data_IF_879302165413
#
_entry.id   IF_879302165413
#
_cell.length_a   1.000
_cell.length_b   1.000
_cell.length_c   1.000
_cell.angle_alpha   90.00
_cell.angle_beta   90.00
_cell.angle_gamma   90.00
#
_symmetry.space_group_name_H-M   'P 1'
#
loop_
_entity.id
_entity.type
_entity.pdbx_description
1 polymer ?
#
# COMPACT_ATOMS: atom_id res chain seq x y z
N UNK A 1 35.77 1.99 6.76
CA UNK A 1 37.02 1.42 5.47
C UNK A 1 36.37 1.68 4.45
N UNK A 2 34.65 1.82 3.72
CA UNK A 2 34.57 1.55 2.40
C UNK A 2 34.22 2.99 1.74
N UNK A 3 34.76 3.98 2.41
CA UNK A 3 34.29 5.27 0.90
C UNK A 3 35.18 5.60 0.39
N UNK A 4 37.17 5.62 0.91
CA UNK A 4 38.04 6.35 0.15
C UNK A 4 38.23 5.12 -0.91
N UNK A 5 38.44 3.43 -0.28
CA UNK A 5 38.59 2.97 -1.01
C UNK A 5 37.77 2.52 -2.54
N UNK A 6 36.51 2.99 -2.29
CA UNK A 6 35.87 3.19 -3.33
C UNK A 6 36.06 4.37 -4.68
N UNK A 7 36.43 5.62 -4.11
CA UNK A 7 36.58 6.85 -4.40
C UNK A 7 37.98 6.34 -5.69
N UNK A 8 39.13 5.35 -5.02
CA UNK A 8 40.22 5.54 -5.67
C UNK A 8 40.29 4.51 -6.52
N UNK A 9 38.71 2.98 -6.44
CA UNK A 9 38.84 2.01 -7.82
C UNK A 9 37.61 3.09 -8.86
N UNK A 10 36.71 3.83 -8.30
CA UNK A 10 36.11 4.51 -9.10
C UNK A 10 37.00 5.60 -10.12
N UNK A 11 37.80 6.66 -9.53
CA UNK A 11 39.14 7.09 -10.55
C UNK A 11 39.61 6.19 -11.16
N UNK A 12 39.90 5.03 -10.93
CA UNK A 12 40.66 3.82 -11.97
C UNK A 12 39.31 3.59 -13.49
N UNK A 13 38.66 3.21 -12.62
CA UNK A 13 37.18 2.75 -13.74
C UNK A 13 37.19 3.41 -14.69
N UNK A 14 36.71 4.99 -13.98
CA UNK A 14 36.64 6.15 -15.34
C UNK A 14 37.96 6.11 -16.18
N UNK A 15 39.14 6.13 -15.83
CA UNK A 15 40.34 6.04 -16.85
C UNK A 15 40.61 4.61 -17.25
N UNK A 16 39.44 3.74 -17.24
CA UNK A 16 39.76 2.38 -17.25
C UNK A 16 38.83 2.32 -18.88
N UNK A 17 38.50 1.05 -19.07
CA UNK A 17 37.90 0.89 -20.36
C UNK A 17 36.13 1.37 -20.28
N UNK A 18 35.23 1.78 -21.60
CA UNK A 18 34.10 2.58 -21.66
C UNK A 18 33.06 1.18 -20.83
N UNK A 19 33.57 -0.32 -20.56
CA UNK A 19 32.52 -0.46 -20.11
C UNK A 19 32.45 -0.82 -18.76
N UNK A 20 33.51 0.16 -17.95
CA UNK A 20 34.47 0.02 -16.42
C UNK A 20 33.38 0.75 -16.36
N UNK A 21 33.50 2.14 -16.55
CA UNK A 21 32.93 3.50 -16.82
C UNK A 21 31.34 3.41 -16.54
N UNK A 22 31.09 2.70 -17.66
CA UNK A 22 29.00 2.50 -17.80
C UNK A 22 28.77 1.76 -16.51
N UNK A 23 29.56 0.58 -16.20
CA UNK A 23 29.33 -0.29 -14.78
C UNK A 23 29.23 0.45 -13.46
N UNK A 24 30.16 1.66 -13.02
CA UNK A 24 30.33 2.29 -12.20
C UNK A 24 28.89 3.45 -12.16
N UNK A 25 29.13 4.53 -12.93
CA UNK A 25 27.63 4.91 -13.24
C UNK A 25 26.02 4.22 -12.92
N UNK A 26 26.29 2.93 -13.51
CA UNK A 26 24.89 2.52 -13.07
C UNK A 26 25.12 1.90 -11.66
N UNK A 27 26.35 1.45 -11.07
CA UNK A 27 25.97 1.54 -9.58
C UNK A 27 25.85 3.00 -8.73
N UNK A 28 26.22 3.68 -9.22
CA UNK A 28 25.83 5.11 -9.11
C UNK A 28 24.60 5.85 -8.52
N UNK A 29 24.05 5.08 -9.68
CA UNK A 29 22.72 5.57 -9.75
C UNK A 29 22.10 4.70 -8.37
N UNK A 30 22.57 3.60 -8.02
CA UNK A 30 21.58 3.27 -6.71
C UNK A 30 20.51 2.59 -7.19
N UNK A 31 19.53 2.97 -6.42
CA UNK A 31 17.75 2.01 -6.84
C UNK A 31 17.04 3.25 -7.90
N UNK A 32 17.92 4.10 -8.32
CA UNK A 32 17.24 4.97 -8.99
C UNK A 32 17.17 4.14 -10.52
N UNK A 33 18.38 3.72 -10.24
CA UNK A 33 18.70 3.19 -11.61
C UNK A 33 19.31 4.29 -13.38
N UNK A 34 20.24 3.74 -13.95
CA UNK A 34 20.67 5.07 -15.45
C UNK A 34 19.86 4.65 -16.41
N UNK A 35 19.09 5.56 -16.74
CA UNK A 35 18.53 5.01 -18.67
C UNK A 35 19.69 5.24 -19.38
N UNK A 36 19.81 4.48 -20.52
CA UNK A 36 20.67 4.47 -21.64
C UNK A 36 20.44 5.86 -21.99
N UNK A 37 19.97 6.85 -22.08
CA UNK A 37 20.15 7.93 -22.47
C UNK A 37 20.70 9.21 -21.57
N UNK A 38 20.82 8.55 -19.98
CA UNK A 38 21.37 9.12 -19.35
C UNK A 38 23.22 8.89 -19.52
N UNK A 39 23.25 7.59 -19.50
CA UNK A 39 24.84 6.97 -20.26
C UNK A 39 25.36 7.65 -21.29
N UNK A 40 24.21 7.99 -22.56
CA UNK A 40 24.46 8.32 -23.58
C UNK A 40 25.66 9.56 -23.94
N UNK A 41 24.44 10.34 -23.15
CA UNK A 41 25.23 11.90 -22.86
C UNK A 41 26.05 12.35 -22.48
N UNK A 42 26.92 10.90 -21.43
CA UNK A 42 28.24 10.92 -20.93
C UNK A 42 28.88 10.73 -21.96
N UNK A 43 28.75 9.98 -22.56
CA UNK A 43 29.66 9.29 -23.66
C UNK A 43 29.72 10.19 -24.82
N UNK A 44 28.62 10.58 -25.51
CA UNK A 44 28.83 11.93 -26.78
C UNK A 44 27.61 10.46 -27.85
N UNK A 45 27.34 9.37 -27.25
CA UNK A 45 26.79 8.31 -28.29
C UNK A 45 25.10 8.88 -28.37
N UNK A 46 24.70 7.62 -29.15
CA UNK A 46 22.97 7.70 -29.25
C UNK A 46 22.24 6.56 -27.99
N UNK A 47 21.46 7.22 -27.52
CA UNK A 47 21.14 6.17 -26.26
C UNK A 47 20.74 5.06 -26.94
N UNK A 48 20.27 4.30 -28.15
CA UNK A 48 20.31 3.34 -28.92
C UNK A 48 21.62 1.98 -28.97
N UNK A 49 23.21 3.23 -29.02
CA UNK A 49 24.10 2.43 -28.88
C UNK A 49 24.46 1.96 -27.60
N UNK A 50 23.82 3.00 -26.66
CA UNK A 50 24.13 2.16 -25.59
C UNK A 50 23.39 1.58 -24.72
N UNK A 51 22.69 1.33 -25.39
CA UNK A 51 21.60 0.09 -24.68
C UNK A 51 22.21 -1.13 -25.46
N UNK A 52 22.78 -0.91 -26.77
CA UNK A 52 22.86 -2.43 -27.60
C UNK A 52 24.14 -2.61 -26.54
N UNK A 53 25.08 -1.93 -26.39
CA UNK A 53 26.42 -2.51 -25.36
C UNK A 53 25.88 -3.01 -23.63
N UNK A 54 25.01 -2.50 -23.14
CA UNK A 54 24.54 -3.27 -22.28
C UNK A 54 23.70 -4.77 -22.32
N UNK A 55 22.76 -4.76 -23.34
CA UNK A 55 22.20 -6.02 -23.53
C UNK A 55 22.88 -7.17 -23.41
N UNK A 56 23.96 -7.12 -23.33
CA UNK A 56 24.98 -8.52 -23.38
C UNK A 56 25.29 -8.79 -21.88
N UNK A 57 25.82 -7.75 -21.06
CA UNK A 57 25.79 -7.24 -19.42
C UNK A 57 24.24 -8.03 -18.61
N UNK A 58 23.28 -7.60 -19.44
CA UNK A 58 21.56 -7.95 -19.00
C UNK A 58 21.76 -9.52 -19.14
N UNK A 59 21.90 -9.92 -20.50
CA UNK A 59 21.63 -11.77 -20.73
C UNK A 59 23.24 -12.19 -20.09
N UNK A 60 24.29 -11.46 -19.84
CA UNK A 60 24.96 -12.37 -18.54
C UNK A 60 24.72 -12.63 -16.96
N UNK A 61 23.75 -11.66 -16.67
CA UNK A 61 23.10 -11.22 -15.53
C UNK A 61 24.31 -10.07 -14.31
N UNK A 62 24.49 -9.84 -14.88
CA UNK A 62 25.68 -8.45 -14.78
C UNK A 62 25.26 -7.10 -14.43
N UNK A 63 24.12 -7.11 -14.99
CA UNK A 63 23.24 -5.89 -14.61
C UNK A 63 21.55 -6.76 -14.97
N UNK A 64 20.87 -5.66 -14.32
CA UNK A 64 19.12 -5.80 -14.32
C UNK A 64 18.84 -4.72 -14.85
N UNK A 65 17.57 -4.86 -15.89
CA UNK A 65 17.09 -3.85 -16.56
C UNK A 65 15.44 -4.13 -16.47
N UNK A 66 14.65 -2.61 -16.87
CA UNK A 66 13.01 -2.06 -16.46
C UNK A 66 12.64 -2.78 -17.90
N UNK A 67 11.85 -3.69 -17.92
CA UNK A 67 11.29 -3.71 -19.08
C UNK A 67 12.10 -3.54 -20.38
N UNK A 68 11.23 -2.72 -21.52
CA UNK A 68 11.86 -2.39 -22.59
C UNK A 68 11.48 -0.80 -23.42
N UNK A 69 12.75 -0.31 -24.00
CA UNK A 69 12.38 0.75 -24.89
C UNK A 69 13.57 1.89 -23.80
N UNK A 70 12.44 3.28 -24.44
CA UNK A 70 13.75 4.53 -24.12
C UNK A 70 14.17 4.97 -22.33
N UNK A 71 12.67 4.46 -22.25
CA UNK A 71 12.91 4.43 -20.57
C UNK A 71 13.14 3.57 -19.82
N UNK A 72 13.66 2.30 -20.10
CA UNK A 72 14.61 1.20 -19.78
C UNK A 72 15.54 1.67 -19.22
N UNK A 73 15.63 1.37 -17.63
CA UNK A 73 16.59 1.30 -16.68
C UNK A 73 17.56 0.22 -16.48
N UNK A 74 18.96 0.36 -15.91
CA UNK A 74 19.88 -0.37 -15.50
C UNK A 74 20.23 -0.16 -14.22
N UNK A 75 20.38 -1.62 -13.81
CA UNK A 75 20.90 -1.46 -12.31
C UNK A 75 21.70 -2.22 -12.40
N UNK A 76 22.59 -2.29 -11.33
CA UNK A 76 23.80 -3.15 -10.32
C UNK A 76 23.34 -4.15 -9.63
N UNK A 77 23.59 -5.37 -9.86
CA UNK A 77 22.56 -5.88 -9.03
C UNK A 77 22.56 -6.32 -7.19
N UNK A 78 24.28 -5.88 -7.27
CA UNK A 78 24.76 -5.53 -5.42
C UNK A 78 23.51 -4.59 -4.68
N UNK A 79 23.06 -3.50 -5.93
CA UNK A 79 22.15 -2.70 -5.38
C UNK A 79 20.38 -3.01 -5.02
N UNK A 80 20.00 -4.34 -6.14
CA UNK A 80 18.79 -4.99 -5.94
C UNK A 80 19.31 -5.51 -4.46
N UNK A 81 20.24 -6.03 -4.88
CA UNK A 81 20.27 -7.04 -2.93
C UNK A 81 20.65 -6.57 -2.06
N UNK A 82 20.91 -5.40 -1.76
CA UNK A 82 20.94 -4.23 -0.70
C UNK A 82 19.70 -3.55 -0.30
N UNK A 83 18.79 -3.53 -1.63
CA UNK A 83 17.76 -2.93 -1.51
C UNK A 83 16.36 -4.33 -0.37
N UNK A 84 16.83 -5.30 -1.15
CA UNK A 84 16.44 -6.84 -0.70
C UNK A 84 16.42 -6.66 0.74
N UNK A 85 17.62 -6.48 1.37
CA UNK A 85 17.92 -6.47 2.80
C UNK A 85 17.67 -5.51 3.32
N UNK A 86 17.61 -4.44 3.11
CA UNK A 86 16.82 -3.38 3.93
C UNK A 86 15.19 -3.58 3.58
N UNK A 87 14.67 -3.90 2.99
CA UNK A 87 12.85 -4.20 2.27
C UNK A 87 12.69 -5.28 3.97
N UNK A 88 13.89 -6.59 3.72
CA UNK A 88 13.50 -7.91 4.96
C UNK A 88 13.74 -7.20 6.14
N UNK A 89 14.52 -6.23 6.30
CA UNK A 89 14.32 -5.76 8.02
C UNK A 89 13.43 -4.88 7.59
N UNK A 90 13.26 -3.83 7.22
CA UNK A 90 12.35 -2.64 7.90
C UNK A 90 11.29 -3.60 8.26
N UNK A 91 10.75 -4.62 6.92
CA UNK A 91 9.35 -5.29 7.49
C UNK A 91 9.08 -6.17 8.53
N UNK A 92 10.35 -6.31 8.66
CA UNK A 92 10.53 -7.40 10.55
C UNK A 92 10.24 -6.17 11.52
N UNK A 93 11.28 -5.51 11.70
CA UNK A 93 11.18 -4.38 12.61
C UNK A 93 9.47 -3.69 12.46
N UNK A 94 8.85 -3.70 11.49
CA UNK A 94 7.34 -2.67 11.70
C UNK A 94 6.81 -3.85 12.18
N UNK A 95 6.50 -4.88 11.53
CA UNK A 95 5.57 -6.03 11.87
C UNK A 95 5.97 -6.30 13.18
N UNK A 96 7.31 -6.56 14.21
CA UNK A 96 7.27 -7.12 15.60
C UNK A 96 7.32 -5.79 16.60
N UNK A 97 7.01 -4.42 15.83
CA UNK A 97 6.40 -3.49 17.10
C UNK A 97 4.96 -3.26 16.70
N UNK A 98 4.13 -4.13 15.96
CA UNK A 98 2.60 -3.99 15.44
C UNK A 98 2.41 -5.77 14.98
N UNK A 99 2.60 -6.31 16.17
CA UNK A 99 1.88 -8.01 15.56
C UNK A 99 1.10 -8.10 14.93
N UNK A 100 -0.27 -6.99 15.24
CA UNK A 100 -1.60 -7.41 14.33
C UNK A 100 -1.84 -6.69 13.15
N UNK A 101 -0.77 -5.95 12.63
CA UNK A 101 -0.83 -5.51 11.37
C UNK A 101 -0.78 -6.15 10.55
N UNK A 102 -1.86 -6.24 9.30
CA UNK A 102 -1.71 -6.70 8.22
C UNK A 102 -1.17 -6.41 7.42
N UNK A 103 0.20 -6.00 7.77
CA UNK A 103 1.56 -5.35 6.62
C UNK A 103 1.52 -3.95 6.73
N UNK A 104 2.79 -3.32 6.21
CA UNK A 104 2.64 -2.17 5.83
C UNK A 104 1.75 -1.32 4.64
N UNK A 105 1.64 0.13 5.30
CA UNK A 105 1.10 0.63 4.01
C UNK A 105 2.41 0.82 2.89
N UNK A 106 1.52 0.73 1.30
CA UNK A 106 2.84 0.74 0.29
C UNK A 106 3.35 1.97 0.12
N UNK A 107 2.44 2.99 0.52
CA UNK A 107 3.12 4.63 0.58
C UNK A 107 4.37 4.71 1.69
N UNK A 108 4.10 4.36 2.57
CA UNK A 108 5.21 4.10 3.46
C UNK A 108 6.48 3.26 3.13
N UNK A 109 5.97 1.79 2.54
CA UNK A 109 7.11 1.75 2.25
C UNK A 109 7.77 2.07 1.19
N UNK A 110 7.36 2.45 -0.07
CA UNK A 110 7.99 3.51 -0.70
C UNK A 110 9.26 4.25 -0.23
N UNK A 111 8.16 5.17 0.70
CA UNK A 111 9.19 6.59 1.23
C UNK A 111 10.57 5.89 2.09
N UNK A 112 10.46 4.49 2.82
CA UNK A 112 11.26 4.34 3.86
C UNK A 112 12.36 3.66 2.89
N UNK A 113 11.90 3.07 1.91
CA UNK A 113 12.69 2.15 0.80
C UNK A 113 13.32 2.35 -0.07
N UNK A 114 12.24 3.49 -0.68
CA UNK A 114 12.57 4.17 -2.17
C UNK A 114 12.58 5.68 -1.80
N UNK A 115 13.51 6.55 -1.16
CA UNK A 115 13.51 8.03 -1.00
C UNK A 115 13.72 8.75 -2.21
N UNK A 116 12.96 9.93 -2.60
CA UNK A 116 13.62 10.86 -3.68
C UNK A 116 12.62 10.16 -4.75
N UNK A 117 13.74 10.52 -5.97
CA UNK A 117 13.51 10.25 -7.78
C UNK A 117 13.57 8.91 -7.17
N UNK A 118 13.76 7.64 -6.51
CA UNK A 118 13.70 6.25 -6.56
C UNK A 118 12.03 6.09 -6.50
N UNK A 119 11.42 6.30 -5.86
CA UNK A 119 9.76 6.69 -5.86
C UNK A 119 9.02 6.31 -7.29
N UNK A 120 10.03 6.63 -8.23
CA UNK A 120 9.41 7.30 -9.39
C UNK A 120 8.89 5.69 -10.17
N UNK A 121 10.36 4.72 -9.88
CA UNK A 121 10.75 3.12 -10.20
C UNK A 121 9.88 2.21 -9.12
N UNK A 122 9.22 2.99 -8.51
CA UNK A 122 8.44 1.85 -7.05
C UNK A 122 7.98 1.03 -7.63
N UNK A 123 7.01 1.22 -8.87
CA UNK A 123 6.61 -0.27 -9.77
C UNK A 123 7.07 -1.06 -9.42
N UNK A 124 8.83 -1.25 -10.41
CA UNK A 124 9.60 -2.16 -10.60
C UNK A 124 10.17 -2.81 -9.26
N UNK A 125 10.50 -1.95 -8.43
CA UNK A 125 11.37 -2.21 -7.11
C UNK A 125 10.32 -3.09 -6.59
N UNK A 126 9.16 -2.99 -6.19
CA UNK A 126 8.16 -3.20 -5.55
C UNK A 126 7.77 -4.99 -6.05
N UNK A 127 7.67 -4.99 -7.36
CA UNK A 127 7.19 -6.11 -8.54
C UNK A 127 8.71 -7.03 -8.50
N UNK A 128 9.99 -6.20 -8.21
CA UNK A 128 11.19 -7.28 -8.20
C UNK A 128 11.10 -8.17 -6.73
N UNK A 129 10.97 -7.03 -5.74
CA UNK A 129 10.85 -7.66 -4.19
C UNK A 129 10.16 -8.82 -4.05
N UNK A 130 8.66 -8.73 -4.85
CA UNK A 130 7.67 -9.84 -4.86
C UNK A 130 8.19 -10.69 -5.90
N UNK A 131 8.76 -10.66 -7.00
CA UNK A 131 9.14 -12.03 -7.41
C UNK A 131 10.45 -12.88 -6.73
N UNK A 132 11.10 -12.13 -6.08
CA UNK A 132 12.48 -12.26 -4.82
C UNK A 132 12.04 -12.89 -3.57
N UNK A 133 10.46 -12.63 -3.40
CA UNK A 133 9.94 -13.35 -1.93
C UNK A 133 10.29 -13.35 -0.57
N UNK A 134 10.52 -11.32 -0.77
CA UNK A 134 11.15 -10.77 -0.18
C UNK A 134 9.44 -9.98 0.44
N UNK A 135 8.67 -9.57 -0.15
CA UNK A 135 7.45 -9.01 0.41
C UNK A 135 6.29 -9.75 -1.12
N UNK A 136 4.49 -9.45 -0.37
CA UNK A 136 3.91 -9.82 -0.97
C UNK A 136 3.09 -8.05 -1.20
N UNK A 137 2.81 -8.05 -2.24
CA UNK A 137 1.85 -6.88 -2.79
C UNK A 137 0.60 -7.21 -2.61
N UNK A 138 -0.47 -6.64 -1.67
CA UNK A 138 -1.67 -6.94 -1.32
C UNK A 138 -2.68 -5.41 -1.21
N UNK A 139 -3.23 -5.15 -2.54
CA UNK A 139 -3.59 -3.43 -2.22
C UNK A 139 -2.74 -2.90 -2.17
N UNK A 140 -3.10 -1.97 -1.26
CA UNK A 140 -2.77 -0.57 -0.90
C UNK A 140 -1.19 -0.90 0.11
N UNK A 141 -1.11 -2.58 0.80
CA UNK A 141 -0.38 -2.31 1.79
C UNK A 141 1.10 -3.99 1.27
N UNK A 142 1.98 -3.67 1.77
CA UNK A 142 3.06 -4.75 1.44
C UNK A 142 3.20 -5.50 3.23
N UNK A 143 3.76 -6.75 2.79
CA UNK A 143 4.01 -7.44 4.19
C UNK A 143 4.97 -8.31 3.65
N UNK A 144 5.68 -9.72 4.17
CA UNK A 144 6.29 -10.57 3.98
C UNK A 144 5.70 -11.82 3.41
N UNK A 145 6.00 -12.59 2.42
CA UNK A 145 5.09 -13.52 2.07
C UNK A 145 4.55 -14.46 3.02
N UNK A 146 3.53 -15.48 3.06
CA UNK A 146 3.59 -16.23 4.23
C UNK A 146 2.92 -16.44 5.44
N UNK A 147 3.53 -14.48 6.07
CA UNK A 147 3.26 -13.63 7.03
C UNK A 147 1.31 -13.36 7.12
N UNK A 148 0.41 -13.92 7.64
CA UNK A 148 -0.48 -12.97 8.08
C UNK A 148 -0.52 -12.73 9.55
N UNK A 149 -1.31 -11.77 10.07
CA UNK A 149 -1.22 -11.62 11.26
C UNK A 149 -1.71 -12.78 12.21
N UNK A 150 -0.55 -13.23 13.35
CA UNK A 150 -1.06 -14.95 14.15
C UNK A 150 -2.29 -13.97 15.44
N UNK A 151 -3.20 -13.89 15.53
CA UNK A 151 -3.70 -14.03 16.66
C UNK A 151 -3.80 -15.06 17.49
N UNK A 152 -3.41 -14.74 18.69
CA UNK A 152 -3.46 -15.89 19.95
C UNK A 152 -4.91 -16.53 20.16
N UNK A 153 -5.21 -17.74 20.49
CA UNK A 153 -6.37 -18.11 20.70
C UNK A 153 -7.85 -17.22 20.92
N UNK A 154 -6.97 -16.54 22.37
CA UNK A 154 -7.59 -15.71 23.54
C UNK A 154 -8.48 -14.44 22.45
N UNK A 155 -7.25 -13.82 21.42
CA UNK A 155 -7.24 -12.99 20.73
C UNK A 155 -8.10 -13.24 19.49
N UNK A 156 -8.38 -14.39 19.15
CA UNK A 156 -8.97 -15.21 18.15
C UNK A 156 -10.87 -14.85 18.56
N UNK A 157 -10.71 -15.22 20.02
CA UNK A 157 -12.26 -15.43 20.59
C UNK A 157 -12.71 -13.79 20.58
N UNK A 158 -11.68 -13.14 20.90
CA UNK A 158 -11.98 -11.27 21.41
C UNK A 158 -12.25 -10.57 19.93
N UNK A 159 -12.01 -10.96 19.18
CA UNK A 159 -11.82 -10.58 17.85
C UNK A 159 -13.62 -10.85 17.27
N UNK A 160 -13.70 -12.15 17.54
CA UNK A 160 -15.21 -12.55 17.13
C UNK A 160 -16.14 -11.94 17.63
N UNK A 161 -16.12 -11.84 18.81
CA UNK A 161 -16.70 -10.94 19.77
C UNK A 161 -16.84 -9.43 19.30
N UNK A 162 -15.34 -9.23 19.10
CA UNK A 162 -15.45 -7.40 18.79
C UNK A 162 -16.71 -7.34 17.53
N UNK A 163 -16.68 -8.50 16.36
CA UNK A 163 -17.15 -8.28 14.83
C UNK A 163 -18.91 -8.19 15.79
N UNK A 164 -19.19 -9.33 16.75
CA UNK A 164 -20.47 -9.98 16.91
C UNK A 164 -21.62 -8.62 17.52
N UNK A 165 -20.48 -7.92 17.88
CA UNK A 165 -20.76 -6.74 19.06
C UNK A 165 -21.13 -5.07 17.88
N UNK A 166 -20.36 -5.02 16.98
CA UNK A 166 -20.38 -4.36 15.98
C UNK A 166 -21.67 -4.43 14.84
N UNK A 167 -22.01 -5.59 15.06
CA UNK A 167 -22.93 -6.16 13.62
C UNK A 167 -24.16 -6.07 14.53
N UNK A 168 -24.53 -6.71 15.43
CA UNK A 168 -25.43 -6.15 16.79
C UNK A 168 -25.93 -4.70 17.15
N UNK A 169 -25.29 -3.65 16.71
CA UNK A 169 -25.58 -2.97 17.25
C UNK A 169 -25.56 -1.48 16.03
N UNK A 170 -25.81 -2.42 14.57
CA UNK A 170 -26.12 -2.19 13.68
C UNK A 170 -25.90 -0.71 13.16
N UNK A 171 -26.26 0.48 13.46
CA UNK A 171 -25.88 1.70 12.58
C UNK A 171 -25.16 2.47 13.97
N UNK A 172 -25.57 2.51 15.12
CA UNK A 172 -24.74 3.57 15.69
C UNK A 172 -23.64 2.81 17.12
N UNK A 173 -23.10 1.99 16.60
CA UNK A 173 -22.07 0.85 17.43
C UNK A 173 -21.59 1.79 18.43
N UNK A 174 -20.98 1.24 19.64
CA UNK A 174 -19.94 1.97 20.79
C UNK A 174 -18.57 2.38 19.85
N UNK A 175 -17.85 3.57 20.51
CA UNK A 175 -16.75 3.91 20.44
C UNK A 175 -16.01 2.59 21.12
N UNK A 176 -14.78 2.77 20.50
CA UNK A 176 -13.48 1.62 20.68
C UNK A 176 -13.55 1.71 22.66
N UNK A 177 -13.19 2.13 23.09
CA UNK A 177 -13.23 2.28 24.34
C UNK A 177 -14.35 1.45 25.21
N UNK A 178 -15.65 1.90 24.83
CA UNK A 178 -16.87 1.16 25.19
C UNK A 178 -16.96 -0.04 24.82
N UNK A 179 -16.70 -0.91 23.40
CA UNK A 179 -16.21 -1.50 23.14
C UNK A 179 -15.55 -2.59 23.61
N UNK A 180 -14.48 -2.27 24.37
CA UNK A 180 -13.32 -2.55 24.97
C UNK A 180 -13.87 -2.75 26.87
N UNK A 181 -14.49 -1.80 27.22
CA UNK A 181 -14.86 -2.25 28.60
C UNK A 181 -15.98 -3.12 28.70
N UNK A 182 -17.18 -3.14 27.54
CA UNK A 182 -17.97 -4.01 27.39
C UNK A 182 -17.91 -5.64 27.81
N UNK A 183 -16.57 -5.83 26.90
CA UNK A 183 -15.85 -6.97 26.52
C UNK A 183 -15.04 -7.62 27.34
N UNK A 184 -14.75 -6.33 28.55
CA UNK A 184 -13.73 -6.89 29.29
C UNK A 184 -12.50 -7.16 29.02
N UNK A 185 -11.87 -5.86 27.93
CA UNK A 185 -10.94 -6.83 27.40
C UNK A 185 -9.92 -4.78 27.90
N UNK A 186 -8.42 -5.52 28.05
CA UNK A 186 -7.21 -4.12 27.68
C UNK A 186 -7.66 -2.83 26.74
N UNK A 187 -7.43 -2.02 27.04
CA UNK A 187 -7.78 -0.58 25.81
C UNK A 187 -6.75 -1.52 24.35
N UNK A 188 -5.35 -1.23 24.64
CA UNK A 188 -4.73 -1.31 23.74
C UNK A 188 -4.58 -3.04 23.34
N UNK A 189 -5.23 -3.87 23.56
CA UNK A 189 -5.46 -5.04 23.42
C UNK A 189 -6.63 -4.81 21.68
N UNK A 190 -7.48 -3.95 22.87
CA UNK A 190 -8.62 -4.14 21.79
C UNK A 190 -8.82 -3.04 20.48
N UNK A 191 -7.99 -2.05 20.93
CA UNK A 191 -7.23 -0.78 19.92
C UNK A 191 -6.61 -1.37 18.31
N UNK A 192 -5.48 -2.44 19.35
CA UNK A 192 -4.78 -3.63 18.04
C UNK A 192 -5.89 -4.93 17.26
N UNK A 193 -6.66 -5.00 17.80
CA UNK A 193 -7.81 -5.80 17.15
C UNK A 193 -8.73 -5.47 16.38
N UNK A 194 -9.12 -4.01 16.77
CA UNK A 194 -9.63 -3.39 15.78
C UNK A 194 -9.63 -2.77 14.82
N UNK A 195 -7.97 -2.42 15.02
CA UNK A 195 -6.83 -2.08 13.76
C UNK A 195 -7.37 -3.07 12.76
N UNK A 196 -6.74 -4.58 13.00
CA UNK A 196 -6.45 -5.79 12.61
C UNK A 196 -8.00 -5.84 11.98
N UNK A 197 -9.26 -5.80 12.53
CA UNK A 197 -10.65 -5.82 11.89
C UNK A 197 -10.57 -4.93 10.69
N UNK A 198 -10.23 -3.49 10.85
CA UNK A 198 -10.49 -2.59 9.79
C UNK A 198 -9.63 -3.00 8.18
N UNK A 199 -8.24 -3.55 8.87
CA UNK A 199 -7.70 -4.49 7.49
C UNK A 199 -7.86 -5.41 7.00
N UNK A 200 -9.04 -6.03 7.79
CA UNK A 200 -9.36 -7.35 7.07
C UNK A 200 -10.94 -7.25 6.48
N UNK A 201 -11.12 -5.69 6.52
CA UNK A 201 -12.16 -5.05 6.29
C UNK A 201 -13.84 -5.74 6.77
N UNK A 202 -13.56 -6.30 7.88
CA UNK A 202 -14.60 -6.27 8.79
C UNK A 202 -15.25 -5.68 9.67
N UNK A 203 -14.52 -4.20 9.92
CA UNK A 203 -15.01 -3.24 10.21
C UNK A 203 -14.58 -2.04 9.26
N UNK A 204 -15.62 -1.22 9.24
CA UNK A 204 -15.19 0.15 8.25
C UNK A 204 -15.46 1.51 9.42
N UNK A 205 -13.91 2.04 8.90
CA UNK A 205 -13.40 3.30 9.56
C UNK A 205 -13.98 4.12 8.74
N UNK A 206 -14.88 4.84 9.02
CA UNK A 206 -16.00 6.34 8.75
C UNK A 206 -14.81 7.39 9.27
N UNK A 207 -15.77 8.68 8.60
CA UNK A 207 -15.07 10.50 8.98
C UNK A 207 -15.63 10.23 10.80
N UNK A 208 -14.20 11.29 11.19
CA UNK A 208 -14.34 11.97 12.63
C UNK A 208 -13.83 10.06 13.17
N UNK A 209 -13.40 9.11 12.67
CA UNK A 209 -12.90 8.19 13.51
C UNK A 209 -13.61 6.94 14.05
N UNK A 210 -15.42 7.08 13.78
CA UNK A 210 -16.36 6.44 14.09
C UNK A 210 -15.87 4.69 13.43
N UNK A 211 -16.41 4.24 14.15
CA UNK A 211 -16.29 2.68 13.27
C UNK A 211 -17.57 1.77 13.34
N UNK A 212 -18.05 1.38 11.83
CA UNK A 212 -19.29 0.40 12.13
C UNK A 212 -18.50 -0.88 11.28
N UNK A 213 -19.23 -1.59 11.63
CA UNK A 213 -19.52 -3.02 10.67
C UNK A 213 -19.24 -3.21 8.89
N UNK A 214 -18.75 -4.03 8.71
CA UNK A 214 -18.98 -3.76 7.14
C UNK A 214 -20.55 -4.83 6.68
N UNK A 215 -20.83 -5.61 7.48
CA UNK A 215 -21.62 -6.35 7.60
C UNK A 215 -23.15 -5.03 7.14
N UNK A 216 -23.24 -4.11 8.49
CA UNK A 216 -24.04 -2.94 8.73
C UNK A 216 -24.17 -2.47 7.65
N UNK A 217 -22.74 -1.56 6.78
CA UNK A 217 -22.96 -0.48 5.85
C UNK A 217 -23.57 -1.50 4.66
N UNK A 218 -22.90 -2.98 4.32
CA UNK A 218 -23.82 -3.65 3.06
C UNK A 218 -25.00 -3.87 2.61
N UNK A 219 -25.92 -4.09 4.57
CA UNK A 219 -27.42 -4.02 4.52
C UNK A 219 -27.61 -2.15 3.92
N UNK A 220 -27.25 -1.76 4.47
CA UNK A 220 -27.77 0.11 4.68
C UNK A 220 -27.68 0.07 2.87
N UNK A 221 -26.58 -0.17 2.50
CA UNK A 221 -26.52 0.15 0.96
C UNK A 221 -27.21 -0.60 -0.12
N UNK A 222 -27.57 -2.03 0.68
CA UNK A 222 -28.74 -2.83 -0.25
C UNK A 222 -30.18 -2.44 0.17
N UNK A 223 -30.57 -1.91 0.98
CA UNK A 223 -31.80 -1.43 1.64
C UNK A 223 -32.03 0.29 0.80
N UNK A 224 -30.79 1.15 0.79
CA UNK A 224 -31.07 2.30 0.58
C UNK A 224 -31.29 2.33 -1.43
N UNK A 225 -30.74 0.98 -1.97
CA UNK A 225 -31.01 1.15 -3.28
C UNK A 225 -31.79 0.47 -3.56
N UNK A 226 -32.85 -0.10 -2.85
CA UNK A 226 -34.08 -0.80 -3.24
C UNK A 226 -35.15 0.19 -2.59
N UNK A 227 -34.90 1.08 -1.99
CA UNK A 227 -35.81 2.08 -1.05
C UNK A 227 -36.59 3.15 -2.57
N UNK A 228 -35.68 3.21 -3.64
CA UNK A 228 -36.23 3.49 -4.76
C UNK A 228 -36.10 5.35 -4.83
N UNK A 229 -34.99 6.14 -3.89
CA UNK A 229 -35.01 7.06 -3.87
C UNK A 229 -34.11 7.71 -5.26
N UNK A 230 -35.03 8.85 -5.65
CA UNK A 230 -34.39 9.36 -6.78
C UNK A 230 -33.63 10.40 -6.15
N UNK A 231 -33.77 11.20 -5.24
CA UNK A 231 -33.16 12.21 -4.57
C UNK A 231 -33.37 11.85 -2.76
N UNK A 232 -32.13 12.30 -1.91
CA UNK A 232 -32.89 12.54 -0.58
C UNK A 232 -32.00 13.22 0.16
N UNK A 233 -32.50 14.20 1.28
CA UNK A 233 -31.57 15.17 2.16
C UNK A 233 -31.21 14.47 3.64
N UNK A 234 -30.29 14.94 3.82
CA UNK A 234 -30.07 14.46 5.64
C UNK A 234 -30.95 14.27 6.34
N UNK A 235 -32.67 15.07 6.41
CA UNK A 235 -33.34 14.81 6.85
C UNK A 235 -34.29 13.33 6.90
N UNK A 236 -33.89 13.15 5.38
CA UNK A 236 -35.13 11.54 4.55
C UNK A 236 -33.79 10.50 5.67
N UNK A 237 -33.11 10.77 5.47
CA UNK A 237 -32.07 9.96 5.85
C UNK A 237 -31.96 9.02 7.31
N UNK A 238 -32.04 10.34 7.90
CA UNK A 238 -31.79 10.33 9.37
C UNK A 238 -33.14 9.63 9.93
N UNK A 239 -34.54 9.96 9.10
CA UNK A 239 -35.47 9.62 9.68
C UNK A 239 -36.15 8.09 9.40
N UNK A 240 -35.52 7.61 7.57
CA UNK A 240 -35.63 5.99 7.70
C UNK A 240 -34.73 5.58 8.04
N UNK A 241 -33.53 5.66 8.77
CA UNK A 241 -32.75 4.88 9.50
C UNK A 241 -32.21 5.14 11.13
N UNK A 242 -33.44 6.15 11.71
CA UNK A 242 -33.37 6.28 12.85
C UNK A 242 -31.89 6.47 13.27
N UNK A 243 -31.05 7.98 12.62
CA UNK A 243 -29.74 8.27 12.96
C UNK A 243 -29.87 8.77 13.85
N UNK A 244 -28.81 9.29 14.21
CA UNK A 244 -28.21 10.93 15.08
C UNK A 244 -27.22 11.39 14.14
N UNK A 245 -27.38 12.45 14.23
CA UNK A 245 -26.44 13.09 13.27
C UNK A 245 -25.19 12.91 13.23
N UNK A 246 -24.82 12.65 14.55
CA UNK A 246 -23.33 11.91 14.46
C UNK A 246 -23.09 10.86 13.81
N UNK A 247 -23.83 9.66 13.46
CA UNK A 247 -24.28 9.00 12.72
C UNK A 247 -24.43 9.25 11.31
N UNK A 248 -25.27 10.02 11.15
CA UNK A 248 -25.76 10.40 9.50
C UNK A 248 -24.86 10.71 8.52
N UNK A 249 -24.22 12.10 8.87
CA UNK A 249 -23.29 12.95 8.46
C UNK A 249 -21.78 11.93 7.92
N UNK A 250 -21.22 11.23 8.37
CA UNK A 250 -20.36 10.15 7.84
C UNK A 250 -20.29 9.05 7.75
N UNK A 251 -21.62 8.55 7.58
CA UNK A 251 -22.14 7.38 6.51
C UNK A 251 -22.48 8.25 5.21
N UNK A 252 -22.98 9.16 5.21
CA UNK A 252 -23.13 9.75 3.75
C UNK A 252 -21.72 9.73 2.85
N UNK A 253 -21.24 10.94 4.35
CA UNK A 253 -19.94 11.09 3.10
C UNK A 253 -19.11 9.64 3.04
N UNK A 254 -19.24 8.52 3.86
CA UNK A 254 -18.84 7.32 2.95
C UNK A 254 -19.06 6.76 2.03
N UNK A 255 -20.52 6.64 2.14
CA UNK A 255 -21.21 6.49 0.48
C UNK A 255 -20.86 6.99 -0.61
N UNK A 256 -20.63 8.23 -0.23
CA UNK A 256 -20.32 9.79 -1.44
C UNK A 256 -18.81 9.33 -1.96
N UNK A 257 -18.19 8.87 -0.90
CA UNK A 257 -16.62 8.17 -1.00
C UNK A 257 -16.79 6.94 -2.01
N UNK A 258 -17.28 5.84 -1.67
CA UNK A 258 -17.78 5.18 -2.35
C UNK A 258 -18.37 4.53 -3.65
N UNK A 259 -19.18 5.53 -3.80
CA UNK A 259 -19.85 6.12 -5.12
C UNK A 259 -20.56 5.16 -5.09
N UNK A 260 -21.05 5.04 -4.01
CA UNK A 260 -23.07 4.58 -3.54
C UNK A 260 -23.69 5.77 -3.73
N UNK A 261 -23.66 6.80 -3.41
CA UNK A 261 -24.59 8.05 -3.94
C UNK A 261 -23.09 9.04 -4.20
N UNK A 262 -23.83 10.21 -4.42
CA UNK A 262 -23.33 11.49 -5.14
C UNK A 262 -24.48 12.77 -4.79
N UNK A 263 -23.07 13.32 -3.71
CA UNK A 263 -23.94 14.85 -3.58
C UNK A 263 -23.89 15.85 -4.73
N UNK A 264 -25.28 16.39 -4.46
CA UNK A 264 -25.74 17.47 -5.61
C UNK A 264 -26.55 18.70 -4.69
N UNK A 265 -25.95 19.67 -4.44
CA UNK A 265 -26.32 20.66 -3.28
C UNK A 265 -26.01 20.35 -2.15
N UNK A 266 -27.40 19.97 -1.78
CA UNK A 266 -27.83 20.00 -0.34
C UNK A 266 -28.79 18.46 0.01
N UNK A 267 -28.78 18.02 -1.28
CA UNK A 267 -29.53 16.40 -1.64
C UNK A 267 -28.19 15.41 -2.11
N UNK A 268 -28.61 14.09 -2.15
CA UNK A 268 -27.73 13.02 -2.91
C UNK A 268 -28.63 12.33 -3.43
N UNK A 269 -28.14 11.35 -5.01
CA UNK A 269 -28.43 10.61 -5.74
C UNK A 269 -28.11 8.75 -5.12
N UNK A 270 -28.69 8.36 -5.11
CA UNK A 270 -28.33 6.72 -5.53
C UNK A 270 -27.81 6.45 -6.19
N UNK A 271 -26.75 5.84 -6.57
CA UNK A 271 -25.88 5.12 -8.04
C UNK A 271 -25.82 3.91 -7.94
N UNK A 272 -26.08 3.78 -9.13
CA UNK A 272 -26.39 2.21 -9.52
C UNK A 272 -24.90 1.12 -9.04
N UNK A 273 -25.72 0.15 -8.69
CA UNK A 273 -24.07 -0.92 -8.75
C UNK A 273 -23.07 -0.48 -9.57
N UNK A 274 -21.86 -0.37 -9.71
CA UNK A 274 -20.94 -0.15 -11.06
C UNK A 274 -20.63 -1.78 -10.98
N UNK A 275 -20.88 -1.95 -12.39
CA UNK A 275 -20.49 -3.16 -13.06
C UNK A 275 -18.90 -3.46 -13.29
N UNK A 276 -18.74 -4.49 -12.54
CA UNK A 276 -17.37 -5.13 -12.13
C UNK A 276 -16.69 -5.55 -13.84
N UNK A 277 -16.02 -4.33 -14.31
CA UNK A 277 -15.18 -4.81 -15.36
C UNK A 277 -14.08 -5.53 -15.47
N UNK A 278 -14.77 -6.93 -15.63
CA UNK A 278 -13.92 -8.29 -15.91
C UNK A 278 -12.69 -7.55 -16.83
N UNK A 279 -11.23 -7.36 -16.28
CA UNK A 279 -10.08 -7.31 -16.75
C UNK A 279 -8.93 -7.84 -16.10
#
# INVERSE_FOLDING_TARGET
>A
IGRARRAGERRRAIAGTLDEALGVWIDDAGVVGATAGELARRLGERAEETAARLEPRVSAGELVATGEGAARRFFAPARLADLERRARAFLSERLERDRLADGVARAEAVERLLPGRAAEVAAFHLGWLASRGVLAVDGDRVRPPGRGPQLTGEETGLAARLVELYEQSALEPPSPAEAARRLGAKPSVAEGLIKYLVGRRKLVRLPAGLLISAAAVANLVADLRAAGWEKFGVPDFKERYGLSRKWAIPLLEHLDSTGVTRRIGDQRAVLPARRATSG
#
